data_IF_078161504667
#
_entry.id   IF_078161504667
#
_cell.length_a   1.000
_cell.length_b   1.000
_cell.length_c   1.000
_cell.angle_alpha   90.00
_cell.angle_beta   90.00
_cell.angle_gamma   90.00
#
_symmetry.space_group_name_H-M   'P 1'
#
loop_
_entity.id
_entity.type
_entity.pdbx_description
1 polymer ?
#
# COMPACT_ATOMS: atom_id res chain seq x y z
N UNK A 1 20.77 -20.61 -3.41
CA UNK A 1 19.89 -19.04 -2.50
C UNK A 1 19.29 -19.61 -1.58
N UNK A 2 19.10 -18.97 -0.53
CA UNK A 2 18.53 -19.06 0.79
C UNK A 2 16.84 -19.01 0.03
N UNK A 3 16.00 -20.37 0.65
CA UNK A 3 14.78 -20.59 0.56
C UNK A 3 14.11 -20.46 1.45
N UNK A 4 13.35 -19.53 1.98
CA UNK A 4 11.90 -19.30 2.99
C UNK A 4 10.61 -19.52 3.37
N UNK A 5 10.16 -20.09 3.63
CA UNK A 5 8.21 -20.21 3.66
C UNK A 5 7.67 -19.49 5.30
N UNK A 6 7.07 -18.46 4.11
CA UNK A 6 5.79 -17.89 4.63
C UNK A 6 5.21 -18.17 5.62
N UNK A 7 4.41 -17.66 6.62
CA UNK A 7 3.19 -18.00 7.56
C UNK A 7 1.80 -18.52 6.83
N UNK A 8 1.93 -18.21 5.05
CA UNK A 8 0.54 -18.40 4.04
C UNK A 8 1.35 -19.58 3.74
N UNK A 9 2.28 -20.26 3.60
CA UNK A 9 2.72 -21.64 3.15
C UNK A 9 3.47 -21.09 1.90
N UNK A 10 3.83 -19.80 1.40
CA UNK A 10 4.30 -19.59 0.22
C UNK A 10 6.02 -19.71 0.22
N UNK A 11 6.39 -20.14 -0.80
CA UNK A 11 7.87 -20.07 -0.72
C UNK A 11 8.82 -19.02 -1.98
N UNK A 12 9.60 -18.55 -0.88
CA UNK A 12 10.42 -17.20 -1.65
C UNK A 12 11.70 -18.02 -1.89
N UNK A 13 12.21 -17.69 -2.99
CA UNK A 13 13.57 -17.48 -3.06
C UNK A 13 14.18 -16.42 -3.19
N UNK A 14 15.33 -16.45 -2.49
CA UNK A 14 16.44 -14.69 -2.18
C UNK A 14 17.70 -15.10 -2.98
N UNK A 15 18.25 -14.36 -3.82
CA UNK A 15 19.09 -14.12 -3.90
C UNK A 15 20.25 -13.17 -3.19
N UNK A 16 21.35 -13.52 -3.21
CA UNK A 16 22.47 -13.01 -1.82
C UNK A 16 21.51 -12.07 -0.44
N UNK A 17 20.62 -12.88 -0.33
CA UNK A 17 20.23 -12.65 1.07
C UNK A 17 19.66 -11.53 1.78
N UNK A 18 19.47 -10.58 0.78
CA UNK A 18 19.66 -8.95 1.04
C UNK A 18 18.22 -8.26 0.63
N UNK A 19 17.38 -9.04 -0.03
CA UNK A 19 16.08 -8.66 -0.37
C UNK A 19 14.92 -9.85 0.67
N UNK A 20 13.78 -9.48 0.43
CA UNK A 20 12.38 -10.20 0.58
C UNK A 20 12.57 -11.56 -0.31
N UNK A 21 13.23 -11.62 -1.41
CA UNK A 21 13.36 -12.49 -2.34
C UNK A 21 11.68 -13.05 -3.08
N UNK A 22 11.79 -13.31 -4.36
CA UNK A 22 10.52 -13.45 -5.58
C UNK A 22 9.90 -15.19 -4.70
N UNK A 23 8.42 -14.72 -4.81
CA UNK A 23 7.44 -16.32 -4.37
C UNK A 23 7.64 -16.91 -5.57
N UNK A 24 8.64 -18.17 -4.92
CA UNK A 24 8.82 -19.26 -6.35
C UNK A 24 8.34 -20.46 -6.38
N UNK A 25 7.49 -20.66 -4.97
CA UNK A 25 6.29 -21.66 -5.22
C UNK A 25 5.20 -20.52 -4.57
N UNK A 26 3.60 -21.21 -4.81
CA UNK A 26 2.65 -20.46 -4.30
C UNK A 26 1.88 -21.62 -3.22
N UNK A 27 1.51 -20.73 -2.39
CA UNK A 27 0.80 -22.27 -1.45
C UNK A 27 -0.40 -23.14 -2.45
N UNK A 28 -1.40 -22.50 -3.10
CA UNK A 28 -2.16 -23.12 -3.96
C UNK A 28 -1.42 -23.36 -5.34
N UNK A 29 -0.89 -24.33 -5.44
CA UNK A 29 -0.49 -24.55 -7.17
C UNK A 29 -1.73 -25.30 -8.00
N UNK A 30 -2.34 -25.61 -7.77
CA UNK A 30 -4.18 -26.23 -8.00
C UNK A 30 -4.97 -25.83 -7.26
N UNK A 31 -6.47 -25.14 -7.52
CA UNK A 31 -7.78 -24.77 -7.08
C UNK A 31 -8.03 -26.37 -6.45
N UNK A 32 -7.72 -27.54 -6.75
CA UNK A 32 -8.48 -28.63 -6.13
C UNK A 32 -7.66 -28.39 -4.87
N UNK A 33 -6.50 -27.59 -4.18
CA UNK A 33 -6.06 -27.66 -3.24
C UNK A 33 -6.40 -26.74 -2.45
N UNK A 34 -7.20 -26.25 -2.51
CA UNK A 34 -7.68 -24.67 -1.99
C UNK A 34 -8.13 -24.97 -0.67
N UNK A 35 -9.26 -26.36 -0.33
CA UNK A 35 -10.04 -26.33 1.13
C UNK A 35 -8.72 -26.68 2.14
N UNK A 36 -7.54 -27.22 1.53
CA UNK A 36 -6.20 -27.50 2.55
C UNK A 36 -5.71 -26.16 3.12
N UNK A 37 -6.17 -25.16 2.16
CA UNK A 37 -5.29 -23.91 2.33
C UNK A 37 -5.98 -23.01 3.71
N UNK A 38 -4.80 -23.40 4.69
CA UNK A 38 -5.16 -22.71 6.65
C UNK A 38 -4.53 -21.24 5.92
N UNK A 39 -6.09 -20.50 6.49
CA UNK A 39 -4.81 -19.16 7.18
C UNK A 39 -3.96 -19.25 8.38
N UNK A 40 -3.04 -18.40 9.11
CA UNK A 40 -2.05 -18.15 9.89
C UNK A 40 -2.97 -18.31 10.82
N UNK A 41 -2.67 -18.45 12.54
CA UNK A 41 -3.58 -18.17 13.72
C UNK A 41 -3.53 -16.80 13.86
N UNK A 42 -4.17 -16.12 14.07
CA UNK A 42 -4.19 -15.02 14.75
C UNK A 42 -3.10 -14.69 16.13
N UNK A 43 -2.11 -14.24 16.15
CA UNK A 43 -1.19 -14.38 17.08
C UNK A 43 -1.71 -13.42 18.39
N UNK A 44 -2.79 -13.68 19.23
CA UNK A 44 -3.02 -13.01 20.32
C UNK A 44 -2.28 -12.81 21.88
N UNK A 45 -1.39 -13.01 21.12
CA UNK A 45 -0.15 -12.80 22.44
C UNK A 45 0.72 -11.26 22.33
N UNK A 46 0.63 -11.45 20.58
CA UNK A 46 1.23 -9.76 20.04
C UNK A 46 0.09 -9.15 20.12
N UNK A 47 -0.92 -8.98 20.01
CA UNK A 47 -2.35 -8.70 20.34
C UNK A 47 -2.45 -8.01 21.68
N UNK A 48 -2.30 -8.98 22.43
CA UNK A 48 -2.14 -8.43 24.08
C UNK A 48 -1.42 -7.72 24.46
N UNK A 49 -0.16 -7.41 23.88
CA UNK A 49 1.31 -6.67 24.20
C UNK A 49 0.82 -5.11 23.29
N UNK A 50 0.68 -5.20 22.36
CA UNK A 50 -0.16 -3.98 22.03
C UNK A 50 -0.81 -3.34 22.62
N UNK A 51 -2.26 -3.87 23.30
CA UNK A 51 -3.16 -3.38 23.94
C UNK A 51 -2.11 -2.89 24.78
N UNK A 52 -0.90 -3.71 25.94
CA UNK A 52 -0.43 -3.19 27.28
C UNK A 52 0.22 -1.97 26.49
N UNK A 53 0.44 -1.70 25.20
CA UNK A 53 1.48 -0.34 25.42
C UNK A 53 0.32 1.15 25.29
N UNK A 54 -1.25 1.10 25.22
CA UNK A 54 -1.92 2.26 25.39
C UNK A 54 -1.42 2.83 24.26
N UNK A 55 -1.80 2.65 23.55
CA UNK A 55 -1.24 4.05 22.09
C UNK A 55 -2.29 5.06 22.31
N UNK A 56 -3.34 5.03 22.83
CA UNK A 56 -4.13 6.14 23.12
C UNK A 56 -3.96 7.13 23.67
N UNK A 57 -2.53 6.72 24.52
CA UNK A 57 -2.00 8.14 25.44
C UNK A 57 -0.74 8.48 24.53
N UNK A 58 -0.34 7.89 23.08
CA UNK A 58 0.88 8.43 22.62
C UNK A 58 0.57 9.51 22.01
N UNK A 59 1.82 10.19 22.06
CA UNK A 59 1.58 11.75 21.34
C UNK A 59 1.72 11.64 19.22
N UNK A 60 2.09 10.06 19.36
CA UNK A 60 2.44 10.03 17.98
C UNK A 60 1.41 9.57 17.08
N UNK A 61 1.16 9.80 15.79
CA UNK A 61 0.50 9.18 14.87
C UNK A 61 0.35 7.46 14.88
N UNK A 62 -0.67 6.72 15.11
CA UNK A 62 -0.61 4.68 15.11
C UNK A 62 -0.50 4.62 13.89
N UNK A 63 0.09 3.57 13.20
CA UNK A 63 -0.33 3.20 11.98
C UNK A 63 0.03 1.80 12.11
N UNK A 64 -0.94 0.65 11.83
CA UNK A 64 -0.57 -0.79 11.53
C UNK A 64 -0.94 -1.03 9.97
N UNK A 65 -0.47 -2.19 9.61
CA UNK A 65 -0.53 -2.77 8.63
C UNK A 65 -1.82 -3.50 8.69
N UNK A 66 -2.23 -3.76 7.10
CA UNK A 66 -3.63 -4.35 6.55
C UNK A 66 -3.58 -5.26 5.71
N UNK A 67 -4.14 -6.27 5.17
CA UNK A 67 -4.45 -7.16 4.42
C UNK A 67 -4.07 -6.95 2.94
N UNK A 68 -3.13 -7.40 2.15
CA UNK A 68 -2.72 -6.82 1.16
C UNK A 68 -3.51 -8.00 -0.06
N UNK A 69 -4.80 -8.01 -0.63
CA UNK A 69 -6.03 -8.48 -1.66
C UNK A 69 -5.04 -9.49 -2.82
N UNK A 70 -4.51 -8.38 -3.85
CA UNK A 70 -3.95 -9.02 -5.03
C UNK A 70 -2.75 -9.36 -4.64
N UNK A 71 -1.75 -8.96 -3.75
CA UNK A 71 -0.52 -9.51 -3.13
C UNK A 71 -0.31 -10.99 -2.30
N UNK A 72 -1.92 -10.94 -1.73
CA UNK A 72 -1.98 -12.35 -1.18
C UNK A 72 -2.35 -13.77 -2.42
N UNK A 73 -3.48 -13.07 -3.49
CA UNK A 73 -3.49 -13.81 -4.41
C UNK A 73 -2.67 -14.46 -5.76
N UNK A 74 -1.44 -13.34 -5.89
CA UNK A 74 -0.10 -13.54 -6.23
C UNK A 74 0.67 -14.52 -5.80
N UNK A 75 0.74 -14.27 -4.69
CA UNK A 75 2.16 -15.04 -3.68
C UNK A 75 1.49 -16.41 -3.83
N UNK A 76 0.05 -16.78 -3.78
CA UNK A 76 -0.70 -18.13 -3.44
C UNK A 76 -0.65 -18.46 -4.78
N UNK A 77 -0.82 -17.73 -5.74
CA UNK A 77 -0.91 -18.75 -7.52
C UNK A 77 0.49 -18.65 -8.16
N UNK A 78 0.94 -17.59 -7.68
CA UNK A 78 1.98 -17.02 -8.60
C UNK A 78 1.24 -16.39 -9.93
N UNK A 79 2.12 -14.60 -10.17
CA UNK A 79 1.61 -14.18 -11.03
C UNK A 79 0.91 -14.17 -12.19
N UNK A 80 1.60 -15.67 -12.86
CA UNK A 80 0.74 -15.75 -13.92
C UNK A 80 -0.59 -16.58 -14.00
N UNK A 81 -0.76 -17.16 -12.79
CA UNK A 81 -1.85 -17.93 -12.89
C UNK A 81 -2.74 -16.92 -11.82
N UNK A 82 -2.37 -15.94 -10.87
CA UNK A 82 -3.13 -15.03 -10.31
C UNK A 82 -3.85 -14.37 -11.51
N UNK A 83 -3.61 -13.91 -12.25
CA UNK A 83 -3.81 -12.76 -13.71
C UNK A 83 -4.67 -13.84 -14.69
N UNK A 84 -4.50 -14.93 -15.31
CA UNK A 84 -5.54 -15.90 -15.71
C UNK A 84 -6.62 -16.11 -14.84
N UNK A 85 -6.62 -16.66 -13.25
CA UNK A 85 -7.95 -16.60 -12.52
C UNK A 85 -8.48 -15.57 -12.57
N UNK A 86 -8.25 -14.38 -12.55
CA UNK A 86 -9.02 -13.80 -12.76
C UNK A 86 -10.42 -13.29 -13.97
N UNK A 87 -9.85 -13.66 -14.96
CA UNK A 87 -10.89 -14.38 -15.88
C UNK A 87 -11.41 -15.56 -16.51
N UNK A 88 -10.78 -16.74 -15.65
CA UNK A 88 -10.54 -18.59 -16.03
C UNK A 88 -11.76 -18.98 -14.69
N UNK A 89 -11.27 -18.46 -13.64
CA UNK A 89 -11.92 -18.77 -12.02
C UNK A 89 -12.15 -17.90 -11.53
N UNK A 90 -13.09 -16.74 -11.68
CA UNK A 90 -13.38 -15.78 -10.85
C UNK A 90 -14.09 -16.08 -9.55
N UNK A 91 -14.95 -17.45 -9.72
CA UNK A 91 -14.93 -17.81 -8.17
C UNK A 91 -14.12 -18.09 -7.20
N UNK A 92 -13.53 -18.70 -7.75
CA UNK A 92 -12.20 -19.37 -7.06
C UNK A 92 -11.55 -18.32 -6.83
N UNK A 93 -11.17 -16.90 -7.24
CA UNK A 93 -10.59 -15.96 -6.94
C UNK A 93 -11.25 -15.21 -5.48
N UNK A 94 -12.80 -14.85 -5.94
CA UNK A 94 -13.67 -14.13 -5.12
C UNK A 94 -13.81 -15.17 -3.63
N UNK A 95 -13.93 -16.41 -3.28
CA UNK A 95 -13.72 -17.20 -2.35
C UNK A 95 -12.50 -17.65 -1.72
N UNK A 96 -10.86 -17.21 -2.21
CA UNK A 96 -9.80 -16.69 -1.80
C UNK A 96 -9.98 -15.53 -1.34
N UNK A 97 -10.04 -14.63 -1.88
CA UNK A 97 -10.65 -13.52 -1.30
C UNK A 97 -11.37 -13.21 -0.22
N UNK A 98 -12.82 -13.80 0.07
CA UNK A 98 -13.26 -13.87 0.49
C UNK A 98 -12.89 -14.40 2.01
N UNK A 99 -11.41 -15.75 2.64
CA UNK A 99 -11.37 -16.27 3.25
C UNK A 99 -9.89 -15.18 3.52
N UNK A 100 -9.56 -14.50 3.03
CA UNK A 100 -8.65 -13.27 3.10
C UNK A 100 -9.15 -12.05 4.17
N UNK A 101 -10.33 -11.93 3.97
CA UNK A 101 -10.91 -10.43 4.33
C UNK A 101 -11.45 -11.45 5.37
N UNK A 102 -12.01 -12.43 5.92
CA UNK A 102 -12.63 -12.97 7.00
C UNK A 102 -11.32 -13.12 8.05
N UNK A 103 -10.16 -13.03 7.74
CA UNK A 103 -8.86 -13.27 8.65
C UNK A 103 -8.91 -11.98 8.61
N UNK A 104 -8.68 -11.38 8.04
CA UNK A 104 -8.13 -9.71 8.28
C UNK A 104 -9.14 -8.46 8.94
N UNK A 105 -10.99 -9.20 9.50
CA UNK A 105 -11.55 -8.56 10.22
C UNK A 105 -11.79 -9.08 11.02
N UNK A 106 -11.06 -10.45 11.49
CA UNK A 106 -10.44 -11.18 12.61
C UNK A 106 -9.55 -10.59 13.55
N UNK A 107 -8.57 -10.13 12.54
CA UNK A 107 -7.26 -9.73 13.13
C UNK A 107 -7.63 -7.97 13.70
N UNK A 108 -8.68 -7.34 12.75
CA UNK A 108 -8.96 -5.74 13.05
C UNK A 108 -10.06 -6.14 14.49
N UNK A 109 -10.77 -7.30 14.74
CA UNK A 109 -11.27 -7.65 16.09
C UNK A 109 -10.56 -7.27 17.47
N UNK A 110 -9.14 -7.96 16.83
CA UNK A 110 -8.13 -8.23 18.27
C UNK A 110 -7.39 -6.51 18.58
N UNK A 111 -7.13 -5.86 17.80
CA UNK A 111 -6.43 -4.55 17.59
C UNK A 111 -7.34 -3.27 17.84
N UNK A 112 -9.00 -3.67 17.93
CA UNK A 112 -10.10 -2.71 18.27
C UNK A 112 -9.43 -2.13 19.46
N UNK A 113 -9.36 -0.46 19.56
CA UNK A 113 -9.74 0.09 20.62
C UNK A 113 -7.54 -0.19 21.72
N UNK A 114 -7.29 -0.34 20.68
CA UNK A 114 -5.47 -0.24 20.84
C UNK A 114 -5.04 1.66 20.51
N UNK A 115 -6.03 2.29 20.23
CA UNK A 115 -5.57 3.70 19.93
C UNK A 115 -4.73 3.73 18.60
N UNK A 116 -4.86 2.79 17.48
CA UNK A 116 -4.34 3.13 16.20
C UNK A 116 -5.67 3.53 15.27
N UNK A 117 -4.67 5.08 14.54
CA UNK A 117 -5.56 6.56 14.20
C UNK A 117 -5.53 5.43 12.21
N UNK A 118 -4.60 4.41 12.12
CA UNK A 118 -4.86 4.81 10.93
C UNK A 118 -4.34 2.94 10.55
N UNK A 119 -4.94 2.56 9.71
CA UNK A 119 -4.14 1.38 8.78
C UNK A 119 -3.47 1.24 7.43
N UNK A 120 -2.15 0.83 7.17
CA UNK A 120 -1.43 1.08 5.57
C UNK A 120 -1.61 -0.62 5.03
N UNK A 121 -2.61 0.18 3.66
CA UNK A 121 -2.87 -1.56 2.72
C UNK A 121 -1.85 -1.79 1.61
N UNK A 122 -1.22 -2.29 1.13
CA UNK A 122 -0.37 -2.16 0.05
C UNK A 122 -0.58 -3.40 -1.03
N UNK A 123 -1.11 -2.74 -2.13
CA UNK A 123 -1.17 -3.74 -3.20
C UNK A 123 -0.39 -3.36 -4.54
N UNK A 124 0.26 -3.58 -5.15
CA UNK A 124 1.51 -3.28 -6.10
C UNK A 124 0.06 -3.56 -7.20
N UNK A 125 -0.68 -2.57 -8.09
CA UNK A 125 -1.19 -3.06 -8.75
C UNK A 125 -1.35 -2.41 -10.44
N UNK A 126 0.08 -1.99 -10.77
CA UNK A 126 0.18 -0.95 -11.54
C UNK A 126 1.83 -1.40 -11.97
N UNK A 127 2.05 -1.48 -14.05
CA UNK A 127 3.37 -1.69 -14.34
C UNK A 127 3.42 -0.23 -14.98
N UNK A 128 4.15 0.59 -15.13
CA UNK A 128 4.97 1.78 -15.62
C UNK A 128 3.85 1.98 -16.29
N UNK A 129 2.91 1.24 -17.28
CA UNK A 129 2.11 2.68 -18.02
C UNK A 129 0.49 2.16 -17.86
N UNK A 130 0.19 0.92 -16.84
CA UNK A 130 -1.53 0.53 -16.97
C UNK A 130 -1.62 -0.54 -15.93
N UNK A 131 -2.73 -0.96 -15.39
CA UNK A 131 -2.97 -1.82 -14.27
C UNK A 131 -2.91 -3.66 -14.72
N UNK A 132 -2.54 -4.18 -14.15
CA UNK A 132 -2.73 -5.42 -14.32
C UNK A 132 -3.85 -6.59 -14.61
N UNK A 133 -5.06 -5.63 -14.38
CA UNK A 133 -6.12 -6.52 -14.93
C UNK A 133 -7.41 -4.88 -15.20
N UNK A 134 -8.11 -5.17 -15.61
CA UNK A 134 -9.16 -4.39 -15.97
C UNK A 134 -9.80 -3.88 -14.80
N UNK A 135 -10.41 -2.59 -15.34
CA UNK A 135 -11.33 -2.14 -14.53
C UNK A 135 -12.22 -2.38 -13.91
N UNK A 136 -13.11 -3.23 -14.79
CA UNK A 136 -13.99 -4.14 -14.77
C UNK A 136 -14.04 -5.46 -14.06
N UNK A 137 -13.26 -5.58 -14.04
CA UNK A 137 -12.29 -7.33 -13.34
C UNK A 137 -11.83 -6.77 -11.82
N UNK A 138 -11.76 -5.70 -11.40
CA UNK A 138 -11.04 -4.98 -10.62
C UNK A 138 -12.59 -4.98 -9.71
N UNK A 139 -13.56 -3.86 -10.23
CA UNK A 139 -14.58 -3.93 -10.02
C UNK A 139 -15.50 -5.07 -9.53
N UNK A 140 -15.61 -5.94 -10.07
CA UNK A 140 -16.28 -6.80 -9.77
C UNK A 140 -15.71 -7.94 -8.85
N UNK A 141 -14.70 -8.12 -8.46
CA UNK A 141 -14.05 -9.31 -7.96
C UNK A 141 -12.89 -8.60 -6.63
N UNK A 142 -12.66 -7.47 -6.81
CA UNK A 142 -11.69 -6.95 -5.58
C UNK A 142 -12.24 -5.56 -5.30
N UNK A 143 -12.91 -5.35 -5.42
CA UNK A 143 -13.53 -3.35 -5.16
C UNK A 143 -14.32 -3.88 -3.95
N UNK A 144 -15.31 -5.06 -4.38
CA UNK A 144 -16.47 -5.41 -3.16
C UNK A 144 -16.23 -6.23 -1.75
N UNK A 145 -14.29 -6.81 -2.09
CA UNK A 145 -13.59 -6.92 -0.77
C UNK A 145 -13.15 -6.03 -0.45
N UNK A 146 -12.03 -5.06 -0.77
CA UNK A 146 -11.71 -3.69 -0.17
C UNK A 146 -12.48 -2.95 0.28
N UNK A 147 -13.83 -2.62 -0.23
CA UNK A 147 -14.97 -1.86 0.50
C UNK A 147 -15.31 -2.36 1.74
N UNK A 148 -15.77 -3.85 2.24
CA UNK A 148 -16.26 -4.56 3.39
C UNK A 148 -14.98 -4.35 4.11
N UNK A 149 -13.36 -4.32 3.81
CA UNK A 149 -12.21 -4.27 4.77
C UNK A 149 -12.58 -2.56 5.31
N UNK A 150 -12.52 -1.93 4.64
CA UNK A 150 -12.41 -0.10 4.35
C UNK A 150 -13.43 -0.36 5.16
N UNK A 151 -15.03 -0.20 5.40
CA UNK A 151 -15.86 0.28 5.79
C UNK A 151 -15.74 -0.76 7.19
N UNK A 152 -15.03 -1.50 7.48
CA UNK A 152 -14.71 -2.08 8.79
C UNK A 152 -13.72 -1.22 10.20
N UNK A 153 -13.06 -1.22 9.17
CA UNK A 153 -11.89 0.13 9.34
C UNK A 153 -12.20 1.51 9.97
N UNK A 154 -13.00 1.88 9.21
CA UNK A 154 -14.01 3.21 9.61
C UNK A 154 -15.19 3.24 10.29
N UNK A 155 -15.70 2.42 11.05
CA UNK A 155 -16.77 1.89 11.72
C UNK A 155 -15.98 1.52 13.20
N UNK A 156 -14.63 1.88 13.01
CA UNK A 156 -13.64 1.65 14.17
C UNK A 156 -12.40 3.09 14.03
N UNK A 157 -13.45 4.23 13.54
CA UNK A 157 -12.80 5.10 13.41
C UNK A 157 -10.84 5.19 12.91
N UNK A 158 -11.01 4.42 12.21
CA UNK A 158 -9.23 3.68 11.92
C UNK A 158 -9.33 4.67 10.51
N UNK A 159 -8.54 5.77 9.78
CA UNK A 159 -8.45 6.02 8.55
C UNK A 159 -7.91 4.63 8.05
N UNK A 160 -7.56 4.85 6.80
CA UNK A 160 -7.18 3.82 5.28
C UNK A 160 -6.16 4.77 4.54
N UNK A 161 -4.73 3.68 4.64
CA UNK A 161 -3.97 4.02 3.45
C UNK A 161 -3.71 3.14 2.97
N UNK A 162 -3.84 3.75 1.26
CA UNK A 162 -3.48 2.30 0.14
C UNK A 162 -2.06 2.83 -0.36
N UNK A 163 -0.66 1.78 -0.28
CA UNK A 163 0.00 1.77 -1.17
C UNK A 163 -0.21 1.28 -2.29
N UNK A 164 0.40 1.38 -3.41
CA UNK A 164 0.42 1.34 -4.88
C UNK A 164 1.37 1.61 -5.71
N UNK A 165 2.44 1.10 -5.74
CA UNK A 165 3.24 0.96 -7.27
C UNK A 165 2.41 0.93 -8.50
N UNK A 166 3.15 1.54 -8.84
CA UNK A 166 2.93 1.89 -10.65
C UNK A 166 1.68 2.27 -11.10
N UNK A 167 1.30 2.47 -12.31
CA UNK A 167 0.40 3.01 -13.02
C UNK A 167 -1.16 2.85 -12.77
N UNK A 168 -2.09 3.33 -11.42
CA UNK A 168 -3.22 2.82 -10.73
C UNK A 168 -4.66 3.69 -11.45
N UNK A 169 -4.22 4.93 -12.41
CA UNK A 169 -4.82 5.85 -12.53
C UNK A 169 -6.63 5.51 -12.64
N UNK A 170 -6.53 4.49 -13.65
CA UNK A 170 -8.05 4.16 -13.55
C UNK A 170 -8.74 3.19 -12.24
N UNK A 171 -8.26 3.37 -11.17
CA UNK A 171 -8.36 2.42 -9.96
C UNK A 171 -8.68 3.96 -8.84
N UNK A 172 -7.95 4.86 -9.10
CA UNK A 172 -8.22 6.01 -8.15
C UNK A 172 -9.90 5.91 -8.02
N UNK A 173 -10.48 6.12 -8.66
CA UNK A 173 -12.03 7.06 -8.42
C UNK A 173 -12.62 5.23 -7.32
N UNK A 174 -12.26 4.57 -8.11
CA UNK A 174 -12.83 3.19 -7.42
C UNK A 174 -11.91 2.56 -5.75
N UNK A 175 -11.35 2.95 -5.63
CA UNK A 175 -10.42 2.85 -4.26
C UNK A 175 -10.76 3.97 -3.34
N UNK A 176 -11.15 5.34 -4.42
CA UNK A 176 -11.86 6.34 -2.93
C UNK A 176 -13.49 5.83 -2.88
N UNK A 177 -14.51 5.19 -3.77
CA UNK A 177 -15.76 5.04 -3.75
C UNK A 177 -15.44 3.65 -2.54
N UNK A 178 -14.54 2.90 -3.03
CA UNK A 178 -13.99 1.83 -2.04
C UNK A 178 -14.08 2.83 0.07
N UNK A 179 -13.00 3.75 0.24
CA UNK A 179 -13.51 3.84 1.33
C UNK A 179 -11.81 4.26 1.38
N UNK A 180 -10.66 4.79 0.91
CA UNK A 180 -9.26 5.09 0.92
C UNK A 180 -9.50 6.34 1.11
N UNK A 181 -8.55 6.87 2.49
CA UNK A 181 -8.75 7.89 2.78
C UNK A 181 -7.27 8.80 2.36
N UNK A 182 -6.29 8.34 2.03
CA UNK A 182 -4.77 8.64 1.79
C UNK A 182 -4.13 7.33 0.28
N UNK A 183 -3.38 7.91 -0.31
CA UNK A 183 -3.08 7.59 -1.29
C UNK A 183 -1.30 7.39 -1.10
N UNK A 184 -0.55 6.48 -0.47
CA UNK A 184 0.47 6.44 -0.64
C UNK A 184 1.28 5.90 -1.95
N UNK A 185 2.26 6.72 -2.29
CA UNK A 185 2.94 6.55 -3.98
C UNK A 185 4.37 7.05 -3.66
N UNK A 186 5.00 6.43 -3.93
CA UNK A 186 6.71 6.49 -3.70
C UNK A 186 7.17 7.37 -5.21
N UNK A 187 6.56 6.72 -6.09
CA UNK A 187 6.38 7.53 -7.53
C UNK A 187 5.31 8.53 -8.24
N UNK A 188 5.29 9.85 -7.42
CA UNK A 188 4.54 10.62 -7.77
C UNK A 188 4.15 11.38 -9.13
N UNK A 189 5.44 11.28 -9.51
CA UNK A 189 5.68 11.67 -11.04
C UNK A 189 5.47 10.49 -12.26
N UNK A 190 4.94 9.50 -11.90
CA UNK A 190 4.20 8.38 -12.57
C UNK A 190 3.02 9.00 -13.19
N UNK A 191 2.09 10.07 -12.46
CA UNK A 191 1.14 11.20 -12.78
C UNK A 191 1.36 12.26 -12.51
N UNK A 192 0.76 13.15 -13.49
CA UNK A 192 0.89 14.50 -13.11
C UNK A 192 0.14 15.09 -12.35
N UNK A 193 1.00 15.52 -11.28
CA UNK A 193 0.71 15.38 -10.17
C UNK A 193 -0.71 16.97 -9.50
N UNK A 194 -0.48 17.83 -10.96
CA UNK A 194 -1.47 19.18 -10.91
C UNK A 194 -2.72 17.65 -11.29
N UNK A 195 -3.01 16.89 -11.88
CA UNK A 195 -4.38 16.42 -12.27
C UNK A 195 -4.53 15.53 -10.87
N UNK A 196 -3.88 14.90 -10.52
CA UNK A 196 -4.06 14.21 -9.62
C UNK A 196 -4.47 14.97 -8.02
N UNK A 197 -4.09 16.40 -8.01
CA UNK A 197 -4.42 16.94 -7.11
C UNK A 197 -5.89 17.93 -7.33
N UNK A 198 -6.13 18.32 -8.53
CA UNK A 198 -7.32 18.68 -9.04
C UNK A 198 -8.37 17.95 -9.35
N UNK A 199 -8.43 16.54 -9.90
CA UNK A 199 -9.42 15.29 -9.66
C UNK A 199 -9.70 15.11 -8.30
N UNK A 200 -8.29 14.85 -7.72
CA UNK A 200 -8.77 13.43 -6.53
C UNK A 200 -8.32 14.42 -5.12
N UNK A 201 -7.70 15.79 -5.05
CA UNK A 201 -7.12 16.45 -3.97
C UNK A 201 -8.17 16.98 -2.79
N UNK A 202 -9.34 16.90 -3.72
CA UNK A 202 -10.78 17.26 -2.50
C UNK A 202 -11.49 16.17 -1.43
N UNK A 203 -11.01 14.70 -2.36
CA UNK A 203 -11.55 14.03 -1.65
C UNK A 203 -10.65 12.62 -0.77
N UNK A 204 -9.75 12.63 -1.26
CA UNK A 204 -8.10 11.99 -0.44
C UNK A 204 -7.05 12.93 -0.27
N UNK A 205 -6.18 12.37 0.49
CA UNK A 205 -5.11 13.08 0.58
C UNK A 205 -3.80 12.18 -0.35
N UNK A 206 -2.66 12.62 -0.60
CA UNK A 206 -1.57 11.95 -0.80
C UNK A 206 -0.36 11.99 -0.13
N UNK A 207 0.34 10.50 0.32
CA UNK A 207 1.23 10.23 1.04
C UNK A 207 2.47 10.19 -0.01
N UNK A 208 3.59 11.33 -0.21
CA UNK A 208 4.59 10.71 -0.66
C UNK A 208 5.42 11.45 -1.25
N UNK A 209 7.00 10.98 -0.81
CA UNK A 209 8.17 11.76 -1.32
C UNK A 209 8.70 12.84 -2.85
N UNK A 210 9.40 13.09 -2.82
CA UNK A 210 9.39 13.56 -4.01
C UNK A 210 10.23 12.43 -4.66
N UNK A 211 9.94 12.31 -5.98
CA UNK A 211 9.97 11.09 -6.58
C UNK A 211 10.90 10.46 -6.81
N UNK A 212 11.19 9.54 -6.24
CA UNK A 212 12.12 8.73 -5.89
C UNK A 212 12.87 7.52 -7.56
N UNK A 213 12.40 7.51 -8.33
CA UNK A 213 12.29 7.23 -9.77
C UNK A 213 13.32 8.51 -10.51
N UNK A 214 12.30 9.47 -10.96
CA UNK A 214 12.81 10.58 -11.59
C UNK A 214 13.47 11.51 -11.33
N UNK A 215 13.53 12.60 -9.87
CA UNK A 215 13.76 12.85 -9.51
C UNK A 215 14.93 13.48 -8.62
N UNK A 216 14.60 12.54 -7.47
CA UNK A 216 15.95 12.44 -6.42
C UNK A 216 17.19 11.32 -6.71
N UNK A 217 16.79 10.54 -7.55
CA UNK A 217 18.42 9.67 -8.28
C UNK A 217 19.47 10.79 -8.63
N UNK A 218 18.86 11.87 -10.00
CA UNK A 218 19.50 12.55 -10.63
C UNK A 218 20.89 13.49 -10.05
N UNK A 219 20.52 14.09 -8.45
CA UNK A 219 21.58 14.88 -8.27
C UNK A 219 21.43 15.74 -8.80
N UNK A 220 20.74 16.54 -9.28
CA UNK A 220 20.78 17.45 -9.66
C UNK A 220 19.71 18.40 -9.00
N UNK A 221 20.64 19.24 -7.70
CA UNK A 221 19.81 19.92 -6.86
C UNK A 221 19.00 21.24 -7.22
N UNK A 222 19.13 21.79 -8.42
CA UNK A 222 18.26 22.68 -8.80
C UNK A 222 16.82 22.13 -9.07
N UNK A 223 16.73 20.72 -9.76
CA UNK A 223 15.76 19.85 -10.34
C UNK A 223 14.86 19.27 -8.59
N UNK A 224 15.87 18.92 -7.77
CA UNK A 224 15.28 18.35 -6.85
C UNK A 224 14.63 19.42 -5.71
N UNK A 225 15.47 20.91 -5.46
CA UNK A 225 14.57 22.00 -5.11
C UNK A 225 13.80 22.48 -5.38
N UNK A 226 13.35 22.63 -6.98
CA UNK A 226 12.36 23.27 -7.32
C UNK A 226 10.81 21.96 -7.76
N UNK A 227 11.18 20.35 -7.71
CA UNK A 227 10.03 19.72 -7.54
C UNK A 227 9.49 19.80 -6.29
N UNK A 228 10.73 19.50 -5.18
CA UNK A 228 9.69 19.78 -3.90
C UNK A 228 8.88 20.90 -3.70
N UNK A 229 9.27 22.20 -4.23
CA UNK A 229 8.52 23.38 -3.84
C UNK A 229 7.07 23.62 -5.01
N UNK A 230 7.18 22.86 -6.42
CA UNK A 230 6.15 22.63 -7.19
C UNK A 230 4.73 21.61 -5.98
N UNK A 231 5.58 20.56 -5.44
CA UNK A 231 4.54 19.51 -5.53
C UNK A 231 4.20 20.28 -4.18
N UNK A 232 5.01 21.22 -2.65
CA UNK A 232 4.04 21.79 -1.43
C UNK A 232 3.20 22.45 -2.36
N UNK A 233 2.96 23.80 -3.83
CA UNK A 233 2.43 24.65 -4.17
C UNK A 233 1.08 23.73 -4.70
N UNK A 234 1.44 22.83 -5.42
CA UNK A 234 0.06 21.80 -6.21
C UNK A 234 -0.54 20.99 -4.85
N UNK A 235 -0.45 20.15 -4.16
CA UNK A 235 -1.05 19.90 -3.16
C UNK A 235 -1.31 20.54 -2.00
N UNK A 236 -0.47 21.81 -1.80
CA UNK A 236 -1.05 22.77 -0.23
C UNK A 236 -2.32 23.38 -0.63
N UNK A 237 -2.44 23.56 -1.63
CA UNK A 237 -3.92 23.96 -2.26
C UNK A 237 -5.24 23.36 -1.87
N UNK A 238 -5.33 22.10 -1.64
CA UNK A 238 -6.43 21.67 -0.85
C UNK A 238 -6.00 20.79 0.34
N UNK A 239 -4.82 21.12 0.78
CA UNK A 239 -4.02 20.10 2.13
C UNK A 239 -4.26 18.93 1.96
N UNK A 240 -3.69 18.69 0.89
CA UNK A 240 -4.12 16.87 0.35
C UNK A 240 -2.85 16.23 0.81
N UNK A 241 -1.72 16.91 1.37
CA UNK A 241 -0.34 15.83 1.29
C UNK A 241 0.24 15.63 2.16
N UNK A 242 1.01 14.49 2.59
CA UNK A 242 1.69 14.32 3.44
C UNK A 242 3.05 13.93 2.71
N UNK A 243 4.05 14.81 3.08
CA UNK A 243 5.08 14.47 2.82
C UNK A 243 5.81 13.42 3.44
N UNK A 244 6.82 12.34 3.19
CA UNK A 244 7.14 11.59 3.53
C UNK A 244 8.74 11.16 3.27
N UNK A 245 9.74 10.72 4.23
CA UNK A 245 10.85 10.13 3.61
C UNK A 245 11.11 8.62 2.82
N UNK A 246 11.21 8.55 2.48
CA UNK A 246 11.79 6.88 1.30
C UNK A 246 12.41 5.64 2.59
N UNK A 247 12.01 4.92 2.62
CA UNK A 247 12.62 4.25 4.24
C UNK A 247 14.20 3.55 3.78
N UNK A 248 14.49 3.49 2.69
CA UNK A 248 15.56 3.21 2.07
C UNK A 248 16.35 3.87 0.80
N UNK A 249 16.85 5.09 1.28
CA UNK A 249 17.66 5.59 0.03
C UNK A 249 19.17 5.22 -0.46
N UNK A 250 19.57 4.17 0.18
CA UNK A 250 20.71 3.30 -0.17
C UNK A 250 20.22 2.64 -1.26
N UNK A 251 19.10 1.96 -1.01
CA UNK A 251 19.05 0.92 -2.09
C UNK A 251 18.64 1.43 -3.52
N UNK A 252 18.10 2.72 -3.40
CA UNK A 252 17.80 3.39 -4.91
C UNK A 252 19.07 4.35 -5.27
N UNK A 253 19.98 4.09 -4.66
CA UNK A 253 21.28 5.06 -5.17
C UNK A 253 20.87 6.55 -4.81
N UNK A 254 20.48 7.07 -4.11
CA UNK A 254 20.36 8.25 -3.51
C UNK A 254 21.25 8.63 -2.63
N UNK A 255 21.96 9.88 -2.68
CA UNK A 255 22.42 10.42 -1.45
C UNK A 255 21.97 11.02 -0.62
N UNK A 256 22.10 10.44 0.84
CA UNK A 256 21.08 11.48 1.70
C UNK A 256 21.15 12.76 1.85
N UNK A 257 22.60 13.59 1.45
CA UNK A 257 22.32 14.78 1.34
C UNK A 257 21.36 15.41 -0.26
N UNK A 258 20.83 15.11 -0.91
CA UNK A 258 19.58 15.23 -1.95
C UNK A 258 18.40 14.81 -1.17
N UNK A 259 18.20 14.02 -0.61
CA UNK A 259 16.85 13.91 0.30
C UNK A 259 16.64 14.80 1.21
N UNK A 260 17.94 15.30 2.22
CA UNK A 260 17.59 16.48 3.31
C UNK A 260 17.52 17.74 2.49
N UNK A 261 18.29 18.20 1.21
CA UNK A 261 17.63 18.73 0.52
C UNK A 261 16.50 19.17 -0.07
N UNK A 262 15.43 17.99 -0.11
CA UNK A 262 14.20 17.99 -0.19
C UNK A 262 13.39 18.25 0.76
N UNK A 263 13.77 17.35 1.78
CA UNK A 263 13.22 17.90 2.78
C UNK A 263 12.79 19.43 3.26
N UNK A 264 14.29 19.81 3.56
CA UNK A 264 14.33 21.37 3.52
C UNK A 264 13.47 22.28 3.07
N UNK A 265 13.36 22.03 1.53
CA UNK A 265 12.83 22.70 0.76
C UNK A 265 11.00 22.58 1.23
N UNK A 266 11.13 21.73 1.16
CA UNK A 266 9.64 21.25 1.96
C UNK A 266 9.30 21.55 3.09
N UNK A 267 10.04 21.88 4.49
CA UNK A 267 9.78 22.19 5.35
C UNK A 267 9.66 23.72 5.42
N UNK A 268 10.17 24.15 4.70
CA UNK A 268 10.60 26.23 4.66
C UNK A 268 9.02 26.16 3.74
N UNK A 269 8.79 25.57 2.93
CA UNK A 269 7.71 25.81 1.98
C UNK A 269 6.17 25.53 2.89
N UNK A 270 6.32 24.47 3.55
CA UNK A 270 5.28 24.12 4.31
C UNK A 270 4.31 25.08 5.52
N UNK A 271 5.53 25.26 6.50
CA UNK A 271 5.25 26.31 7.58
C UNK A 271 4.29 27.61 7.40
N UNK A 272 3.91 28.06 5.94
CA UNK A 272 2.90 29.14 5.50
C UNK A 272 1.38 28.42 5.75
N UNK A 273 1.22 27.24 6.11
CA UNK A 273 0.33 26.48 5.88
C UNK A 273 -0.11 26.10 7.38
N UNK A 274 0.26 26.02 8.12
CA UNK A 274 0.70 26.31 9.68
C UNK A 274 -0.10 26.97 10.35
#
# INVERSE_FOLDING_TARGET
>A
GEVCRDRFGNIYGRYNGKTKGECIRGAIADWSDFDRYIMPEIDSSGHAKLLSYNYGSCDKYVMTGGASLFSALRDARLMANALADTALEPEMVTAFLDRIVGHELAVLDTIAGCGIDSAMFGDDWGTQCSTFISPTSFRELFFPQYKRIFDAYHERGISVFLHSCGYIYKFIPMFIEAGVDVFQFDQPDAYPSEVLSAEFGKNVAFNSPVDIQKVLPTGDLELIARRSKEMCDIFGENKAWIAKDYPSYGDIGVDPAWAKLAENVIVENTAIYS
#
